data_IF_567872699298
#
_entry.id   IF_567872699298
#
_cell.length_a   1.000
_cell.length_b   1.000
_cell.length_c   1.000
_cell.angle_alpha   90.00
_cell.angle_beta   90.00
_cell.angle_gamma   90.00
#
_symmetry.space_group_name_H-M   'P 1'
#
loop_
_entity.id
_entity.type
_entity.pdbx_description
1 polymer ?
2 polymer ?
3 non-polymer ?
4 non-polymer ?
5 non-polymer ?
6 water ?
#
# COMPACT_ATOMS: atom_id res chain seq x y z
N UNK A 2 -5.29 16.17 1.61
CA UNK A 2 -5.19 16.80 0.28
C UNK A 2 -3.78 17.19 -0.12
N UNK A 3 -2.85 17.64 0.76
CA UNK A 3 -1.47 17.99 0.34
C UNK A 3 -0.49 16.93 0.88
N UNK A 4 0.50 16.62 0.10
CA UNK A 4 1.61 15.78 0.52
C UNK A 4 2.86 16.61 0.81
N UNK A 5 3.45 16.38 2.01
CA UNK A 5 4.68 16.99 2.45
C UNK A 5 5.75 15.91 2.65
N UNK A 6 7.04 16.32 2.63
CA UNK A 6 8.12 15.43 3.03
C UNK A 6 7.92 15.05 4.50
N UNK A 7 7.84 13.74 4.85
CA UNK A 7 7.63 13.32 6.24
C UNK A 7 8.74 13.80 7.16
N UNK A 8 9.94 14.00 6.64
CA UNK A 8 11.09 14.35 7.48
C UNK A 8 11.14 15.84 7.84
N UNK A 9 10.76 16.72 6.94
CA UNK A 9 11.02 18.13 7.17
C UNK A 9 9.77 18.99 6.90
N UNK A 10 8.74 18.47 6.20
CA UNK A 10 7.58 19.27 5.88
C UNK A 10 7.56 20.06 4.57
N UNK A 11 8.57 19.90 3.76
CA UNK A 11 8.60 20.51 2.44
C UNK A 11 7.35 20.12 1.65
N UNK A 12 6.71 21.09 1.06
CA UNK A 12 5.57 20.87 0.17
C UNK A 12 5.98 20.09 -1.08
N UNK A 13 5.31 18.95 -1.38
CA UNK A 13 5.76 18.10 -2.47
C UNK A 13 4.65 17.93 -3.51
N UNK A 14 3.46 17.42 -3.09
CA UNK A 14 2.45 17.13 -4.10
C UNK A 14 1.05 17.30 -3.52
N UNK A 15 0.05 16.76 -4.25
CA UNK A 15 -1.33 16.91 -3.85
C UNK A 15 -2.08 15.68 -4.33
N UNK A 16 -3.11 15.30 -3.56
CA UNK A 16 -3.90 14.14 -3.91
C UNK A 16 -4.55 14.34 -5.33
N UNK A 17 -4.95 15.57 -5.62
CA UNK A 17 -5.53 15.93 -6.89
C UNK A 17 -4.59 15.61 -8.05
N UNK A 18 -3.27 15.41 -7.81
CA UNK A 18 -2.30 15.23 -8.87
C UNK A 18 -1.91 13.78 -9.06
N UNK A 19 -2.56 12.88 -8.34
CA UNK A 19 -2.31 11.46 -8.47
C UNK A 19 -2.65 11.05 -9.89
N UNK A 20 -1.88 10.15 -10.45
CA UNK A 20 -2.01 9.73 -11.85
C UNK A 20 -2.09 8.20 -11.96
N UNK A 21 -3.23 7.61 -12.38
CA UNK A 21 -3.31 6.15 -12.56
C UNK A 21 -2.57 5.64 -13.79
N UNK A 22 -1.32 5.20 -13.59
CA UNK A 22 -0.50 4.67 -14.67
C UNK A 22 -0.83 3.19 -14.80
N UNK A 23 -1.21 2.75 -16.00
CA UNK A 23 -1.72 1.40 -16.23
C UNK A 23 -2.91 1.01 -15.34
N UNK A 24 -3.80 1.97 -15.02
CA UNK A 24 -4.98 1.62 -14.24
C UNK A 24 -4.91 1.90 -12.74
N UNK A 25 -3.75 2.26 -12.19
CA UNK A 25 -3.70 2.46 -10.75
C UNK A 25 -2.58 3.43 -10.41
N UNK A 26 -2.84 4.29 -9.43
CA UNK A 26 -1.84 5.25 -9.03
C UNK A 26 -0.75 4.55 -8.21
N UNK A 27 -1.04 3.38 -7.61
CA UNK A 27 -0.09 2.72 -6.75
C UNK A 27 0.56 1.56 -7.44
N UNK A 28 1.89 1.49 -7.39
CA UNK A 28 2.63 0.38 -7.93
C UNK A 28 3.62 -0.13 -6.90
N UNK A 29 3.69 -1.45 -6.70
CA UNK A 29 4.61 -1.97 -5.70
C UNK A 29 5.73 -2.64 -6.46
N UNK A 30 7.00 -2.28 -6.16
CA UNK A 30 8.10 -2.59 -7.05
C UNK A 30 9.31 -2.90 -6.20
N UNK A 31 10.32 -3.59 -6.74
CA UNK A 31 11.60 -3.78 -6.09
C UNK A 31 12.75 -3.45 -7.02
N UNK A 32 13.80 -2.95 -6.42
CA UNK A 32 14.99 -2.54 -7.14
C UNK A 32 15.98 -3.72 -7.08
N UNK A 33 17.12 -3.62 -7.76
CA UNK A 33 18.11 -4.70 -7.72
C UNK A 33 18.79 -4.90 -6.38
N UNK A 34 18.64 -3.98 -5.42
CA UNK A 34 19.12 -4.20 -4.06
C UNK A 34 18.07 -4.87 -3.17
N UNK A 35 17.00 -5.32 -3.79
CA UNK A 35 15.89 -6.01 -3.18
C UNK A 35 14.99 -5.13 -2.32
N UNK A 36 15.20 -3.83 -2.35
CA UNK A 36 14.28 -2.98 -1.60
C UNK A 36 12.96 -2.88 -2.32
N UNK A 37 11.87 -3.05 -1.55
CA UNK A 37 10.52 -2.96 -2.02
C UNK A 37 9.99 -1.54 -1.72
N UNK A 38 9.34 -0.93 -2.70
CA UNK A 38 8.76 0.41 -2.59
C UNK A 38 7.32 0.32 -3.00
N UNK A 39 6.49 1.01 -2.22
CA UNK A 39 5.16 1.33 -2.65
C UNK A 39 5.19 2.74 -3.27
N UNK A 40 5.09 2.80 -4.58
CA UNK A 40 5.26 4.01 -5.34
C UNK A 40 3.85 4.52 -5.70
N UNK A 41 3.63 5.82 -5.48
CA UNK A 41 2.42 6.48 -5.97
C UNK A 41 2.82 7.39 -7.12
N UNK A 42 2.11 7.27 -8.26
CA UNK A 42 2.42 8.08 -9.41
C UNK A 42 1.68 9.39 -9.31
N UNK A 43 2.40 10.49 -9.62
CA UNK A 43 1.82 11.83 -9.65
C UNK A 43 2.18 12.52 -10.96
N UNK A 44 1.20 13.27 -11.53
CA UNK A 44 1.50 13.99 -12.77
C UNK A 44 2.46 15.12 -12.50
N UNK A 45 2.51 15.61 -11.29
CA UNK A 45 3.21 16.83 -10.94
C UNK A 45 3.64 16.72 -9.49
N UNK A 46 4.77 17.37 -9.20
CA UNK A 46 5.34 17.50 -7.86
C UNK A 46 6.18 18.77 -7.87
N UNK A 47 6.51 19.28 -6.71
CA UNK A 47 7.37 20.45 -6.52
C UNK A 47 8.25 20.18 -5.31
N UNK A 48 9.24 21.03 -5.05
CA UNK A 48 10.03 21.03 -3.83
C UNK A 48 11.07 19.88 -3.79
N UNK A 49 11.31 19.25 -4.91
CA UNK A 49 12.27 18.17 -5.09
C UNK A 49 13.54 18.76 -5.69
N UNK A 50 14.64 17.99 -5.62
CA UNK A 50 15.80 18.26 -6.41
C UNK A 50 16.10 16.96 -7.17
N UNK A 51 16.12 17.05 -8.52
CA UNK A 51 16.38 15.89 -9.37
C UNK A 51 17.88 15.80 -9.64
N UNK A 52 18.48 14.65 -9.31
CA UNK A 52 19.93 14.57 -9.28
C UNK A 52 20.47 13.63 -10.36
N UNK A 53 21.47 14.14 -11.06
CA UNK A 53 22.16 13.38 -12.10
C UNK A 53 21.39 13.46 -13.40
N UNK A 54 21.64 12.52 -14.31
CA UNK A 54 21.05 12.55 -15.64
C UNK A 54 20.16 11.31 -15.75
N UNK A 55 19.13 11.30 -16.60
CA UNK A 55 18.20 10.16 -16.63
C UNK A 55 18.89 8.86 -16.99
N UNK A 56 18.33 7.76 -16.51
CA UNK A 56 18.80 6.45 -16.89
C UNK A 56 17.61 5.52 -17.15
N UNK A 57 17.69 4.63 -18.15
CA UNK A 57 16.67 3.64 -18.46
C UNK A 57 16.89 2.28 -17.77
N UNK A 58 18.04 2.09 -17.13
CA UNK A 58 18.41 0.81 -16.50
C UNK A 58 17.43 0.50 -15.38
N UNK A 59 16.82 -0.68 -15.40
CA UNK A 59 15.95 -1.20 -14.37
C UNK A 59 14.66 -0.39 -14.23
N UNK A 60 14.28 0.38 -15.24
CA UNK A 60 13.06 1.14 -15.13
C UNK A 60 11.85 0.27 -14.93
N UNK A 61 11.05 0.55 -13.89
CA UNK A 61 9.79 -0.08 -13.64
C UNK A 61 8.75 0.29 -14.68
N UNK A 62 8.91 1.40 -15.40
CA UNK A 62 7.86 1.86 -16.24
C UNK A 62 8.37 1.87 -17.68
N UNK A 63 7.61 1.17 -18.54
CA UNK A 63 8.06 0.87 -19.88
C UNK A 63 8.23 2.18 -20.65
N UNK A 64 9.38 2.36 -21.28
CA UNK A 64 9.56 3.54 -22.12
C UNK A 64 10.04 4.78 -21.38
N UNK A 65 10.23 4.72 -20.04
CA UNK A 65 10.64 5.86 -19.27
C UNK A 65 12.02 5.69 -18.75
N UNK A 66 12.73 6.82 -18.69
CA UNK A 66 14.02 6.94 -18.07
C UNK A 66 13.82 7.66 -16.73
N UNK A 67 14.58 7.29 -15.71
CA UNK A 67 14.37 7.88 -14.38
C UNK A 67 15.53 8.78 -13.95
N UNK A 68 15.19 9.78 -13.12
CA UNK A 68 16.15 10.50 -12.32
C UNK A 68 15.74 10.44 -10.85
N UNK A 69 16.73 10.31 -9.97
CA UNK A 69 16.48 10.31 -8.51
C UNK A 69 15.93 11.69 -8.10
N UNK A 70 14.90 11.67 -7.27
CA UNK A 70 14.22 12.87 -6.73
C UNK A 70 14.44 12.91 -5.21
N UNK A 71 15.28 13.86 -4.75
CA UNK A 71 15.41 14.14 -3.34
C UNK A 71 14.41 15.22 -2.94
N UNK A 72 14.14 15.26 -1.62
CA UNK A 72 13.48 16.41 -1.04
C UNK A 72 14.45 17.55 -1.29
N UNK A 73 13.99 18.67 -1.83
CA UNK A 73 14.89 19.78 -2.09
C UNK A 73 15.36 20.44 -0.80
N UNK A 74 14.64 20.23 0.32
CA UNK A 74 14.94 20.87 1.58
C UNK A 74 15.94 20.01 2.34
N UNK A 75 15.54 18.77 2.61
CA UNK A 75 16.27 17.94 3.54
C UNK A 75 17.14 16.90 2.87
N UNK A 76 17.02 16.66 1.58
CA UNK A 76 17.85 15.71 0.92
C UNK A 76 17.38 14.25 1.02
N UNK A 77 16.29 13.96 1.68
CA UNK A 77 15.73 12.62 1.82
C UNK A 77 15.31 12.11 0.44
N UNK A 78 15.53 10.81 0.18
CA UNK A 78 15.14 10.21 -1.10
C UNK A 78 13.65 9.99 -1.18
N UNK A 79 12.94 10.76 -2.00
CA UNK A 79 11.49 10.68 -2.05
C UNK A 79 10.93 9.88 -3.20
N UNK A 80 11.76 9.63 -4.21
CA UNK A 80 11.37 8.78 -5.30
C UNK A 80 12.17 9.16 -6.56
N UNK A 81 11.46 9.16 -7.66
CA UNK A 81 12.10 9.35 -8.99
C UNK A 81 11.23 10.20 -9.89
N UNK A 82 11.88 10.95 -10.79
CA UNK A 82 11.17 11.61 -11.86
C UNK A 82 11.38 10.77 -13.13
N UNK A 83 10.30 10.56 -13.85
CA UNK A 83 10.35 9.75 -15.06
C UNK A 83 10.10 10.63 -16.28
N UNK A 84 10.88 10.41 -17.33
CA UNK A 84 10.83 11.19 -18.56
C UNK A 84 11.08 10.25 -19.76
N UNK A 85 11.00 10.83 -20.93
CA UNK A 85 11.46 10.18 -22.16
C UNK A 85 10.44 9.25 -22.82
N UNK A 86 9.23 9.24 -22.27
CA UNK A 86 8.18 8.29 -22.55
C UNK A 86 7.09 8.95 -23.35
N UNK A 87 5.87 8.37 -23.28
CA UNK A 87 4.74 8.86 -24.06
C UNK A 87 3.45 8.69 -23.30
N UNK A 88 2.64 9.75 -23.29
CA UNK A 88 1.30 9.66 -22.76
C UNK A 88 1.31 9.14 -21.31
N UNK A 89 1.90 9.87 -20.35
CA UNK A 89 2.52 11.20 -20.56
C UNK A 89 3.99 11.08 -20.84
N UNK A 90 4.62 12.21 -21.27
CA UNK A 90 6.03 12.21 -21.49
C UNK A 90 6.78 12.07 -20.16
N UNK A 91 6.21 12.61 -19.10
CA UNK A 91 6.91 12.69 -17.79
C UNK A 91 5.92 12.58 -16.66
N UNK A 92 6.42 12.11 -15.47
CA UNK A 92 5.60 11.99 -14.26
C UNK A 92 6.58 11.71 -13.11
N UNK A 93 6.03 11.70 -11.87
CA UNK A 93 6.82 11.41 -10.71
C UNK A 93 6.31 10.11 -10.07
N UNK A 94 7.26 9.25 -9.63
CA UNK A 94 6.92 8.11 -8.79
C UNK A 94 7.50 8.34 -7.42
N UNK A 95 6.61 8.63 -6.46
CA UNK A 95 7.04 8.98 -5.11
C UNK A 95 6.73 7.87 -4.11
N UNK A 96 7.68 7.63 -3.21
CA UNK A 96 7.53 6.62 -2.17
C UNK A 96 6.56 7.05 -1.08
N UNK A 97 5.38 6.41 -1.01
CA UNK A 97 4.19 6.85 -0.31
C UNK A 97 4.54 7.01 1.17
N UNK A 98 5.39 6.13 1.71
CA UNK A 98 5.68 6.17 3.15
C UNK A 98 6.74 7.19 3.51
N UNK A 99 7.30 7.91 2.52
CA UNK A 99 8.18 9.03 2.82
C UNK A 99 7.44 10.34 2.79
N UNK A 100 6.14 10.31 2.49
CA UNK A 100 5.33 11.54 2.46
C UNK A 100 4.40 11.56 3.65
N UNK A 101 3.95 12.76 3.99
CA UNK A 101 2.91 12.96 5.00
C UNK A 101 1.74 13.71 4.39
N UNK A 102 0.51 13.16 4.58
CA UNK A 102 -0.67 13.75 3.98
C UNK A 102 -1.43 14.65 4.93
N UNK A 103 -1.91 15.77 4.46
CA UNK A 103 -2.65 16.59 5.42
C UNK A 103 -3.35 17.78 4.79
N UNK A 104 -3.96 18.64 5.65
CA UNK A 104 -4.72 19.80 5.16
C UNK A 104 -4.01 20.85 4.31
N UNK A 105 -4.83 21.48 3.44
CA UNK A 105 -4.37 22.29 2.33
C UNK A 105 -3.78 23.63 2.82
N UNK B 1 -2.75 -13.72 16.40
CA UNK B 1 -2.46 -13.85 17.86
C UNK B 1 -1.84 -12.56 18.42
N UNK B 2 -1.99 -11.39 17.76
CA UNK B 2 -1.22 -10.20 18.19
C UNK B 2 -2.19 -9.13 18.72
N UNK B 3 -1.85 -8.51 19.89
CA UNK B 3 -2.63 -7.41 20.42
C UNK B 3 -1.70 -6.21 20.52
N UNK B 4 -2.30 -5.06 20.52
CA UNK B 4 -1.66 -3.78 20.71
C UNK B 4 -2.06 -3.25 22.06
N UNK B 5 -1.05 -2.86 22.83
CA UNK B 5 -1.22 -2.35 24.18
C UNK B 5 -0.73 -0.92 24.19
N UNK B 6 -1.23 -0.12 25.15
CA UNK B 6 -0.73 1.21 25.41
C UNK B 6 0.73 1.06 25.81
N UNK B 7 1.64 1.79 25.14
CA UNK B 7 3.09 1.68 25.39
C UNK B 7 3.42 2.16 26.81
N UNK B 8 2.60 3.06 27.38
CA UNK B 8 2.89 3.65 28.67
C UNK B 8 2.42 2.75 29.80
N UNK B 9 1.23 2.15 29.72
CA UNK B 9 0.77 1.42 30.91
C UNK B 9 0.41 -0.04 30.65
N UNK B 10 0.43 -0.49 29.40
CA UNK B 10 0.17 -1.92 29.12
C UNK B 10 -1.28 -2.30 28.86
N UNK B 11 -2.21 -1.39 29.02
CA UNK B 11 -3.63 -1.71 28.84
C UNK B 11 -3.81 -2.20 27.41
N UNK B 12 -4.56 -3.26 27.22
CA UNK B 12 -4.97 -3.76 25.94
C UNK B 12 -5.85 -2.74 25.23
N UNK B 13 -5.48 -2.44 23.97
CA UNK B 13 -6.23 -1.44 23.22
C UNK B 13 -6.87 -2.02 21.98
N UNK B 14 -6.14 -2.78 21.20
CA UNK B 14 -6.69 -3.25 19.93
C UNK B 14 -5.98 -4.54 19.54
N UNK B 15 -6.44 -5.10 18.41
CA UNK B 15 -5.97 -6.37 17.93
C UNK B 15 -5.49 -6.19 16.49
N UNK B 16 -4.47 -6.98 16.11
CA UNK B 16 -4.03 -7.02 14.73
C UNK B 16 -5.14 -7.49 13.79
N UNK B 17 -6.01 -8.40 14.24
CA UNK B 17 -7.14 -8.85 13.43
C UNK B 17 -8.04 -7.70 13.02
N UNK B 18 -7.97 -6.59 13.75
CA UNK B 18 -8.87 -5.45 13.53
C UNK B 18 -8.22 -4.37 12.69
N UNK B 19 -7.00 -4.61 12.19
CA UNK B 19 -6.40 -3.69 11.24
C UNK B 19 -7.32 -3.48 10.04
N UNK B 20 -7.47 -2.22 9.63
CA UNK B 20 -8.43 -1.80 8.64
C UNK B 20 -7.73 -1.03 7.52
N UNK B 21 -7.77 -1.49 6.26
CA UNK B 21 -7.10 -0.71 5.20
C UNK B 21 -8.04 0.39 4.70
N UNK B 22 -7.92 1.59 5.22
CA UNK B 22 -8.69 2.75 4.81
C UNK B 22 -7.99 3.37 3.62
N UNK B 23 -8.73 3.52 2.53
CA UNK B 23 -8.13 3.96 1.28
C UNK B 23 -7.02 3.07 0.75
N UNK B 24 -7.05 1.75 1.00
CA UNK B 24 -6.02 0.88 0.45
C UNK B 24 -4.88 0.57 1.43
N UNK B 25 -4.82 1.20 2.62
CA UNK B 25 -3.72 0.78 3.50
C UNK B 25 -4.07 1.10 4.95
N UNK B 26 -3.61 0.26 5.83
CA UNK B 26 -3.85 0.50 7.24
C UNK B 26 -2.95 1.58 7.83
N UNK B 27 -1.83 1.90 7.17
CA UNK B 27 -0.92 2.92 7.63
C UNK B 27 -1.05 4.22 6.84
N UNK B 28 -1.28 5.31 7.56
CA UNK B 28 -1.28 6.63 6.97
C UNK B 28 -0.27 7.50 7.73
N UNK B 29 0.64 8.14 7.01
CA UNK B 29 1.46 9.22 7.59
C UNK B 29 0.75 10.55 7.30
N UNK B 30 0.45 11.31 8.33
CA UNK B 30 -0.41 12.46 8.28
C UNK B 30 0.24 13.62 9.03
N UNK B 31 -0.24 14.87 8.73
CA UNK B 31 0.16 16.07 9.47
C UNK B 31 -1.05 16.94 9.77
N UNK B 32 -1.10 17.46 11.01
CA UNK B 32 -2.22 18.28 11.48
C UNK B 32 -1.95 19.73 11.08
N UNK B 33 -2.88 20.68 11.33
CA UNK B 33 -2.62 22.07 10.99
C UNK B 33 -1.54 22.78 11.81
N UNK B 34 -1.13 22.24 12.94
CA UNK B 34 0.02 22.77 13.65
C UNK B 34 1.34 22.15 13.13
N UNK B 35 1.28 21.37 12.05
CA UNK B 35 2.41 20.73 11.41
C UNK B 35 2.97 19.55 12.16
N UNK B 36 2.24 19.00 13.12
CA UNK B 36 2.75 17.79 13.78
C UNK B 36 2.48 16.62 12.85
N UNK B 37 3.46 15.72 12.72
CA UNK B 37 3.44 14.56 11.88
C UNK B 37 3.24 13.30 12.74
N UNK B 38 2.29 12.46 12.35
CA UNK B 38 1.94 11.21 13.03
C UNK B 38 1.85 10.08 12.02
N UNK B 39 2.26 8.90 12.48
CA UNK B 39 2.13 7.71 11.69
C UNK B 39 0.99 6.93 12.33
N UNK B 40 -0.12 6.83 11.59
CA UNK B 40 -1.36 6.32 12.11
C UNK B 40 -1.62 4.95 11.50
N UNK B 41 -2.06 4.03 12.34
CA UNK B 41 -2.63 2.76 11.89
C UNK B 41 -4.15 2.69 12.17
N UNK B 42 -4.94 2.26 11.20
CA UNK B 42 -6.41 2.23 11.31
C UNK B 42 -6.88 0.84 11.78
N UNK B 43 -7.75 0.89 12.77
CA UNK B 43 -8.35 -0.30 13.36
C UNK B 43 -9.84 -0.15 13.34
N UNK B 44 -10.59 -1.26 13.14
CA UNK B 44 -12.02 -1.16 13.12
C UNK B 44 -12.61 -0.85 14.48
N UNK B 45 -12.01 -1.41 15.50
CA UNK B 45 -12.52 -1.36 16.86
C UNK B 45 -11.32 -1.09 17.73
N UNK B 46 -11.64 -0.82 19.02
CA UNK B 46 -10.63 -0.74 20.04
C UNK B 46 -11.36 -0.92 21.36
N UNK B 47 -10.58 -0.96 22.41
CA UNK B 47 -11.13 -0.92 23.76
C UNK B 47 -10.14 -0.23 24.66
N UNK B 48 -10.62 0.15 25.88
CA UNK B 48 -9.81 0.73 26.90
C UNK B 48 -9.38 2.16 26.65
N UNK B 49 -9.96 2.82 25.65
CA UNK B 49 -9.68 4.23 25.40
C UNK B 49 -10.77 5.09 26.03
N UNK B 50 -10.53 6.41 26.09
CA UNK B 50 -11.52 7.37 26.51
C UNK B 50 -11.57 8.45 25.48
N UNK B 51 -12.73 8.63 24.82
CA UNK B 51 -12.88 9.64 23.79
C UNK B 51 -13.36 10.94 24.42
N UNK B 52 -12.65 12.03 24.08
CA UNK B 52 -12.90 13.27 24.77
C UNK B 52 -13.35 14.28 23.70
N UNK B 53 -14.37 15.04 24.06
CA UNK B 53 -14.74 16.14 23.20
C UNK B 53 -15.90 15.73 22.34
N UNK B 54 -16.51 16.71 21.70
CA UNK B 54 -17.57 16.43 20.74
C UNK B 54 -16.89 16.14 19.41
N UNK B 55 -17.47 15.29 18.53
CA UNK B 55 -16.84 15.03 17.24
C UNK B 55 -16.69 16.31 16.44
N UNK B 56 -15.65 16.37 15.61
CA UNK B 56 -15.41 17.54 14.77
C UNK B 56 -15.05 17.05 13.38
N UNK B 57 -15.58 17.69 12.35
CA UNK B 57 -15.24 17.44 10.97
C UNK B 57 -14.04 18.27 10.43
N UNK B 58 -13.61 19.27 11.15
CA UNK B 58 -12.58 20.19 10.65
C UNK B 58 -11.25 19.44 10.56
N UNK B 59 -10.62 19.50 9.37
CA UNK B 59 -9.27 18.97 9.15
C UNK B 59 -9.17 17.46 9.27
N UNK B 60 -10.31 16.78 9.17
CA UNK B 60 -10.28 15.32 9.22
C UNK B 60 -9.36 14.75 8.14
N UNK B 61 -8.48 13.84 8.53
CA UNK B 61 -7.69 13.11 7.56
C UNK B 61 -8.52 12.17 6.68
N UNK B 62 -9.69 11.79 7.11
CA UNK B 62 -10.50 10.83 6.39
C UNK B 62 -11.88 11.41 5.98
N UNK B 63 -12.08 11.58 4.69
CA UNK B 63 -13.17 12.43 4.21
C UNK B 63 -14.50 11.72 4.53
N UNK B 64 -15.43 12.49 5.07
CA UNK B 64 -16.75 11.98 5.39
C UNK B 64 -16.81 11.54 6.85
N UNK B 65 -15.73 11.66 7.63
CA UNK B 65 -15.73 11.29 9.04
C UNK B 65 -15.47 12.50 9.89
N UNK B 66 -16.12 12.49 11.06
CA UNK B 66 -15.77 13.35 12.17
C UNK B 66 -14.83 12.64 13.17
N UNK B 67 -14.00 13.40 13.86
CA UNK B 67 -13.02 12.81 14.79
C UNK B 67 -13.27 13.27 16.21
N UNK B 68 -12.79 12.47 17.14
CA UNK B 68 -12.68 12.77 18.57
C UNK B 68 -11.32 12.24 19.02
N UNK B 69 -10.62 12.99 19.86
CA UNK B 69 -9.41 12.55 20.50
C UNK B 69 -9.66 11.33 21.38
N UNK B 70 -8.73 10.37 21.25
CA UNK B 70 -8.74 9.12 22.01
C UNK B 70 -7.53 9.11 22.93
N UNK B 71 -7.77 8.99 24.22
CA UNK B 71 -6.72 8.78 25.22
C UNK B 71 -6.81 7.38 25.78
N UNK B 72 -5.69 6.89 26.28
CA UNK B 72 -5.72 5.65 27.05
C UNK B 72 -6.65 5.87 28.25
N UNK B 73 -7.68 5.03 28.46
CA UNK B 73 -8.64 5.28 29.57
C UNK B 73 -7.94 5.06 30.91
N UNK B 74 -6.83 4.31 30.91
CA UNK B 74 -6.18 3.91 32.15
C UNK B 74 -5.12 4.95 32.56
N UNK B 75 -4.30 5.38 31.62
CA UNK B 75 -3.18 6.23 31.97
C UNK B 75 -3.31 7.62 31.37
N UNK B 76 -4.20 7.89 30.42
CA UNK B 76 -4.33 9.24 29.87
C UNK B 76 -3.40 9.54 28.68
N UNK B 77 -2.58 8.60 28.22
CA UNK B 77 -1.67 8.84 27.08
C UNK B 77 -2.49 9.07 25.81
N UNK B 78 -2.10 10.01 24.96
CA UNK B 78 -2.84 10.31 23.74
C UNK B 78 -2.50 9.27 22.69
N UNK B 79 -3.48 8.38 22.38
CA UNK B 79 -3.15 7.27 21.54
C UNK B 79 -3.62 7.47 20.10
N UNK B 80 -4.54 8.39 19.83
CA UNK B 80 -5.01 8.68 18.51
C UNK B 80 -6.36 9.34 18.50
N UNK B 81 -7.25 8.87 17.57
CA UNK B 81 -8.53 9.51 17.34
C UNK B 81 -9.55 8.42 16.97
N UNK B 82 -10.79 8.70 17.28
CA UNK B 82 -11.90 7.90 16.80
C UNK B 82 -12.61 8.67 15.72
N UNK B 83 -13.06 7.96 14.68
CA UNK B 83 -13.73 8.49 13.53
C UNK B 83 -15.14 7.94 13.47
N UNK B 84 -16.10 8.83 13.15
CA UNK B 84 -17.48 8.39 13.05
C UNK B 84 -18.22 9.23 12.01
N UNK B 85 -19.41 8.73 11.66
CA UNK B 85 -20.35 9.49 10.85
C UNK B 85 -20.16 9.24 9.38
N UNK B 86 -19.39 8.21 9.00
CA UNK B 86 -19.26 7.86 7.59
C UNK B 86 -20.01 6.56 7.30
N UNK B 87 -19.55 5.81 6.30
CA UNK B 87 -20.18 4.57 5.87
C UNK B 87 -19.12 3.61 5.40
N UNK B 88 -19.28 2.32 5.74
CA UNK B 88 -18.42 1.22 5.29
C UNK B 88 -16.96 1.52 5.55
N UNK B 89 -16.52 1.65 6.82
CA UNK B 89 -17.38 1.44 8.01
C UNK B 89 -17.94 2.75 8.50
N UNK B 90 -18.88 2.66 9.44
CA UNK B 90 -19.45 3.86 10.01
C UNK B 90 -18.42 4.56 10.92
N UNK B 91 -17.63 3.75 11.62
CA UNK B 91 -16.68 4.24 12.63
C UNK B 91 -15.42 3.39 12.57
N UNK B 92 -14.30 3.92 13.09
CA UNK B 92 -13.02 3.24 13.13
C UNK B 92 -12.10 4.17 13.92
N UNK B 93 -10.94 3.67 14.25
CA UNK B 93 -9.93 4.36 14.99
C UNK B 93 -8.66 4.55 14.15
N UNK B 94 -8.03 5.74 14.28
CA UNK B 94 -6.66 5.94 13.83
C UNK B 94 -5.73 6.11 15.05
N UNK B 95 -4.90 5.09 15.31
CA UNK B 95 -4.07 5.04 16.49
C UNK B 95 -2.61 5.27 16.08
N UNK B 96 -1.87 5.96 16.97
CA UNK B 96 -0.51 6.35 16.73
C UNK B 96 0.39 5.13 16.98
N UNK B 97 0.93 4.57 15.93
CA UNK B 97 1.64 3.28 15.99
C UNK B 97 2.77 3.36 17.02
N UNK B 98 3.49 4.44 17.08
CA UNK B 98 4.64 4.56 17.98
C UNK B 98 4.19 4.64 19.42
N UNK B 99 2.90 4.83 19.72
CA UNK B 99 2.47 4.88 21.10
C UNK B 99 1.82 3.58 21.56
N UNK B 100 1.88 2.59 20.75
CA UNK B 100 1.38 1.26 21.09
C UNK B 100 2.58 0.31 21.18
N UNK B 101 2.38 -0.81 21.83
CA UNK B 101 3.35 -1.91 21.85
C UNK B 101 2.60 -3.17 21.42
N UNK B 102 3.15 -3.88 20.42
CA UNK B 102 2.48 -5.06 19.92
C UNK B 102 3.07 -6.29 20.59
N UNK B 103 2.27 -7.27 20.86
CA UNK B 103 2.76 -8.43 21.58
C UNK B 103 1.71 -9.53 21.53
N UNK B 104 2.04 -10.74 22.03
CA UNK B 104 1.10 -11.86 22.03
C UNK B 104 -0.14 -11.59 22.87
N UNK B 105 -1.27 -12.04 22.33
CA UNK B 105 -2.54 -12.04 23.04
C UNK B 105 -2.25 -12.21 24.55
N UNK C 1 13.43 -3.76 -15.28
CA UNK C 1 12.80 -3.58 -13.95
C UNK C 1 11.59 -4.51 -13.74
N UNK C 2 11.14 -5.28 -14.77
CA UNK C 2 9.92 -6.04 -14.55
C UNK C 2 10.01 -7.49 -15.05
N UNK C 3 11.14 -8.18 -14.87
CA UNK C 3 11.19 -9.59 -15.28
C UNK C 3 10.87 -10.59 -14.14
N UNK C 4 11.09 -10.29 -12.83
CA UNK C 4 10.72 -11.22 -11.75
C UNK C 4 9.53 -10.69 -10.94
N UNK C 5 8.62 -11.61 -10.58
CA UNK C 5 7.44 -11.28 -9.81
C UNK C 5 7.58 -11.92 -8.42
N UNK C 6 7.29 -11.09 -7.41
CA UNK C 6 7.41 -11.45 -6.01
C UNK C 6 6.14 -11.10 -5.26
N UNK C 7 5.88 -11.76 -4.14
CA UNK C 7 4.85 -11.38 -3.21
C UNK C 7 5.03 -9.94 -2.76
N UNK C 8 3.95 -9.10 -2.90
CA UNK C 8 3.94 -7.68 -2.52
C UNK C 8 4.25 -7.52 -1.02
N UNK C 9 3.76 -8.46 -0.21
CA UNK C 9 3.78 -8.35 1.24
C UNK C 9 5.15 -8.74 1.80
N UNK C 10 5.81 -9.77 1.25
CA UNK C 10 6.99 -10.22 1.95
C UNK C 10 8.18 -10.41 1.02
N UNK C 11 7.99 -10.41 -0.31
CA UNK C 11 9.07 -10.47 -1.26
C UNK C 11 9.47 -11.88 -1.72
N UNK C 12 8.73 -12.92 -1.32
CA UNK C 12 8.93 -14.28 -1.82
C UNK C 12 8.88 -14.29 -3.33
N UNK C 13 9.84 -14.95 -3.94
CA UNK C 13 9.89 -15.17 -5.38
C UNK C 13 8.74 -16.07 -5.80
N UNK C 14 7.97 -15.67 -6.82
CA UNK C 14 6.81 -16.44 -7.25
C UNK C 14 6.97 -16.86 -8.72
N UNK C 15 7.24 -15.90 -9.62
CA UNK C 15 7.34 -16.26 -11.03
C UNK C 15 8.17 -15.25 -11.82
N UNK C 16 8.16 -15.42 -13.15
CA UNK C 16 9.04 -14.65 -14.04
C UNK C 16 8.34 -14.45 -15.38
N UNK C 17 8.78 -13.41 -16.08
CA UNK C 17 8.23 -12.98 -17.35
C UNK C 17 8.39 -14.10 -18.36
N UNK C 18 9.52 -14.83 -18.31
CA UNK C 18 9.74 -16.00 -19.17
C UNK C 18 8.62 -17.03 -19.05
N UNK C 19 7.83 -17.07 -17.94
CA UNK C 19 6.81 -18.11 -17.77
C UNK C 19 5.40 -17.59 -18.04
N UNK C 20 5.28 -16.33 -18.45
CA UNK C 20 3.95 -15.78 -18.77
C UNK C 20 3.29 -16.58 -19.89
N UNK C 21 1.97 -16.81 -19.79
CA UNK C 21 1.27 -17.78 -20.64
C UNK C 21 0.02 -17.15 -21.24
N UNK C 28 -2.38 -10.08 -19.36
CA UNK C 28 -3.13 -9.28 -18.34
C UNK C 28 -4.65 -9.43 -18.49
N UNK C 29 -5.20 -10.63 -18.23
CA UNK C 29 -6.65 -10.80 -18.32
C UNK C 29 -7.30 -9.92 -17.25
N UNK C 30 -8.18 -9.01 -17.68
CA UNK C 30 -9.04 -8.26 -16.78
C UNK C 30 -10.34 -9.05 -16.56
N UNK C 31 -10.66 -9.38 -15.31
CA UNK C 31 -11.80 -10.23 -14.98
C UNK C 31 -12.59 -9.56 -13.85
N UNK C 32 -13.84 -9.99 -13.66
CA UNK C 32 -14.73 -9.53 -12.61
C UNK C 32 -15.10 -10.73 -11.74
N UNK C 33 -14.97 -10.68 -10.40
CA UNK C 33 -15.47 -11.80 -9.59
C UNK C 33 -16.98 -11.62 -9.47
N UNK C 34 -17.76 -12.52 -8.84
CA UNK C 34 -19.21 -12.33 -8.83
C UNK C 34 -19.69 -11.10 -8.05
N UNK C 35 -18.80 -10.49 -7.23
CA UNK C 35 -19.02 -9.15 -6.70
C UNK C 35 -18.61 -8.11 -7.76
N UNK C 39 -10.26 -7.67 -11.10
CA UNK C 39 -8.86 -8.16 -10.96
C UNK C 39 -8.16 -8.13 -12.33
N UNK C 40 -6.89 -7.73 -12.33
CA UNK C 40 -6.04 -7.92 -13.50
C UNK C 40 -5.15 -9.13 -13.21
N UNK C 41 -5.45 -10.25 -13.86
CA UNK C 41 -4.81 -11.52 -13.60
C UNK C 41 -3.73 -11.75 -14.65
N UNK C 42 -2.52 -12.13 -14.17
CA UNK C 42 -1.49 -12.65 -15.07
C UNK C 42 -1.44 -14.20 -15.02
N UNK C 43 -1.44 -14.85 -16.19
CA UNK C 43 -1.38 -16.31 -16.29
C UNK C 43 0.08 -16.72 -16.51
N UNK C 44 0.50 -17.71 -15.75
CA UNK C 44 1.86 -18.25 -15.82
C UNK C 44 1.83 -19.75 -16.01
N UNK C 45 2.77 -20.30 -16.78
CA UNK C 45 2.83 -21.73 -16.96
C UNK C 45 3.42 -22.39 -15.72
N UNK C 46 4.34 -21.67 -15.06
CA UNK C 46 5.03 -22.21 -13.89
C UNK C 46 5.08 -21.13 -12.84
N UNK C 47 5.11 -21.55 -11.58
CA UNK C 47 5.39 -20.71 -10.43
C UNK C 47 6.11 -21.51 -9.34
N UNK C 48 6.60 -20.77 -8.33
CA UNK C 48 7.16 -21.39 -7.13
C UNK C 48 6.80 -20.55 -5.94
N UNK C 49 7.07 -21.12 -4.76
CA UNK C 49 7.00 -20.47 -3.48
C UNK C 49 5.57 -20.16 -3.04
N UNK C 50 4.59 -20.84 -3.64
CA UNK C 50 3.20 -20.74 -3.21
C UNK C 50 2.91 -21.98 -2.35
N UNK C 51 1.79 -21.97 -1.68
CA UNK C 51 1.19 -23.16 -1.12
C UNK C 51 -0.27 -23.22 -1.68
N UNK C 52 -0.60 -24.33 -2.35
CA UNK C 52 -1.92 -24.46 -2.98
C UNK C 52 -2.84 -25.20 -2.00
N UNK C 53 -3.97 -24.59 -1.63
CA UNK C 53 -4.76 -25.10 -0.49
C UNK C 53 -6.16 -25.47 -0.99
N UNK C 54 -6.81 -26.47 -0.36
CA UNK C 54 -8.22 -26.73 -0.60
C UNK C 54 -8.40 -27.65 -1.80
N UNK C 55 -9.67 -27.98 -2.12
CA UNK C 55 -9.96 -28.89 -3.20
C UNK C 55 -10.34 -28.06 -4.41
N UNK C 56 -10.00 -28.48 -5.65
CA UNK C 56 -10.33 -27.66 -6.82
C UNK C 56 -11.83 -27.44 -6.94
N UNK C 57 -12.18 -26.28 -7.46
CA UNK C 57 -13.58 -25.89 -7.57
C UNK C 57 -13.79 -25.25 -8.95
N UNK C 58 -14.98 -25.53 -9.55
CA UNK C 58 -15.40 -24.91 -10.80
C UNK C 58 -16.19 -23.60 -10.63
N UNK C 59 -16.55 -23.21 -9.41
CA UNK C 59 -17.44 -22.06 -9.19
C UNK C 59 -16.84 -20.77 -9.77
N UNK C 60 -17.58 -20.13 -10.70
CA UNK C 60 -17.21 -18.88 -11.35
C UNK C 60 -15.80 -18.86 -11.97
N UNK C 61 -15.31 -20.03 -12.41
CA UNK C 61 -13.98 -20.08 -13.03
C UNK C 61 -13.98 -19.20 -14.26
N UNK C 62 -13.03 -18.25 -14.31
CA UNK C 62 -12.86 -17.38 -15.45
C UNK C 62 -12.32 -18.12 -16.66
N UNK C 63 -11.80 -19.34 -16.49
CA UNK C 63 -11.11 -19.98 -17.60
C UNK C 63 -11.82 -21.28 -17.94
N UNK C 64 -12.28 -21.37 -19.21
CA UNK C 64 -13.27 -22.37 -19.58
C UNK C 64 -12.63 -23.75 -19.44
N UNK C 65 -13.31 -24.66 -18.72
CA UNK C 65 -12.85 -26.02 -18.60
C UNK C 65 -11.77 -26.23 -17.53
N UNK C 66 -11.46 -25.21 -16.70
CA UNK C 66 -10.47 -25.37 -15.62
C UNK C 66 -11.14 -25.20 -14.26
N UNK C 67 -10.67 -25.99 -13.30
CA UNK C 67 -11.03 -25.83 -11.90
C UNK C 67 -9.89 -25.14 -11.13
N UNK C 68 -10.23 -24.35 -10.11
CA UNK C 68 -9.23 -23.55 -9.43
C UNK C 68 -9.02 -24.00 -7.98
N UNK C 69 -7.79 -23.77 -7.49
CA UNK C 69 -7.39 -23.93 -6.11
C UNK C 69 -6.71 -22.64 -5.66
N UNK C 70 -6.86 -22.31 -4.40
CA UNK C 70 -6.35 -21.07 -3.85
C UNK C 70 -4.83 -21.20 -3.72
N UNK C 71 -4.14 -20.14 -4.12
CA UNK C 71 -2.70 -20.04 -4.08
C UNK C 71 -2.30 -18.98 -3.08
N UNK C 72 -1.65 -19.40 -1.98
CA UNK C 72 -1.05 -18.49 -1.02
C UNK C 72 0.46 -18.39 -1.20
N UNK C 73 1.01 -17.24 -0.83
CA UNK C 73 2.44 -17.13 -0.65
C UNK C 73 2.88 -18.12 0.42
N UNK C 74 3.87 -18.97 0.11
CA UNK C 74 4.29 -19.94 1.08
C UNK C 74 5.12 -19.31 2.18
N UNK C 75 5.55 -18.02 2.04
CA UNK C 75 6.43 -17.43 3.02
C UNK C 75 5.60 -16.73 4.08
N UNK C 76 4.62 -15.91 3.63
CA UNK C 76 3.85 -15.15 4.62
C UNK C 76 2.36 -15.50 4.58
N UNK C 77 1.84 -16.33 3.67
CA UNK C 77 0.41 -16.65 3.72
C UNK C 77 -0.53 -15.66 2.97
N UNK C 78 -0.06 -14.58 2.39
CA UNK C 78 -0.91 -13.71 1.57
C UNK C 78 -1.49 -14.43 0.32
N UNK C 79 -2.76 -14.12 0.01
CA UNK C 79 -3.48 -14.72 -1.09
C UNK C 79 -3.02 -14.07 -2.39
N UNK C 80 -2.35 -14.83 -3.26
CA UNK C 80 -1.79 -14.22 -4.46
C UNK C 80 -2.55 -14.53 -5.75
N UNK C 81 -3.46 -15.47 -5.68
CA UNK C 81 -4.24 -15.89 -6.83
C UNK C 81 -4.66 -17.34 -6.74
N UNK C 82 -4.66 -18.00 -7.93
CA UNK C 82 -5.19 -19.37 -7.99
C UNK C 82 -4.37 -20.29 -8.89
N UNK C 83 -4.52 -21.57 -8.68
CA UNK C 83 -3.91 -22.57 -9.55
C UNK C 83 -5.08 -23.23 -10.28
N UNK C 84 -4.92 -23.39 -11.60
CA UNK C 84 -5.97 -23.91 -12.46
C UNK C 84 -5.52 -25.28 -12.99
N UNK C 85 -6.45 -26.24 -12.96
CA UNK C 85 -6.18 -27.60 -13.38
C UNK C 85 -7.42 -28.17 -14.08
N UNK C 86 -7.22 -29.30 -14.76
CA UNK C 86 -8.32 -30.10 -15.27
C UNK C 86 -8.70 -29.73 -16.70
N UNK C 87 -7.94 -28.82 -17.35
CA UNK C 87 -8.28 -28.38 -18.69
C UNK C 87 -7.38 -29.05 -19.73
N UNK C 88 -7.23 -28.38 -20.88
CA UNK C 88 -6.45 -28.91 -21.99
C UNK C 88 -5.70 -27.77 -22.67
N UNK C 89 -4.43 -28.00 -22.98
CA UNK C 89 -3.64 -27.09 -23.80
C UNK C 89 -3.63 -25.68 -23.19
N UNK C 90 -3.06 -25.46 -21.98
CA UNK C 90 -2.41 -26.50 -21.20
C UNK C 90 -3.37 -27.16 -20.20
N UNK C 91 -2.93 -28.25 -19.58
CA UNK C 91 -3.70 -28.90 -18.55
C UNK C 91 -3.81 -28.01 -17.30
N UNK C 92 -2.73 -27.27 -16.96
CA UNK C 92 -2.65 -26.52 -15.72
C UNK C 92 -1.90 -25.20 -15.95
N UNK C 93 -2.20 -24.21 -15.11
CA UNK C 93 -1.50 -22.94 -15.10
C UNK C 93 -1.85 -22.19 -13.81
N UNK C 94 -1.16 -21.05 -13.60
CA UNK C 94 -1.38 -20.24 -12.42
C UNK C 94 -1.94 -18.88 -12.87
N UNK C 95 -2.98 -18.41 -12.18
CA UNK C 95 -3.58 -17.10 -12.43
C UNK C 95 -3.40 -16.21 -11.20
N UNK C 96 -2.45 -15.28 -11.29
CA UNK C 96 -2.04 -14.50 -10.14
C UNK C 96 -2.56 -13.07 -10.29
N UNK C 97 -2.94 -12.49 -9.15
CA UNK C 97 -3.47 -11.13 -9.09
C UNK C 97 -2.34 -10.12 -9.22
N UNK C 98 -2.35 -9.32 -10.31
CA UNK C 98 -1.30 -8.34 -10.59
C UNK C 98 -1.05 -7.46 -9.37
N UNK C 99 -2.13 -7.02 -8.71
CA UNK C 99 -1.99 -6.03 -7.65
C UNK C 99 -1.42 -6.67 -6.38
N UNK C 100 -1.24 -7.98 -6.35
CA UNK C 100 -0.68 -8.61 -5.15
C UNK C 100 0.79 -8.96 -5.35
N UNK C 101 1.34 -8.61 -6.52
CA UNK C 101 2.72 -8.89 -6.83
C UNK C 101 3.50 -7.59 -6.86
N UNK C 102 4.82 -7.72 -6.63
CA UNK C 102 5.79 -6.69 -6.91
C UNK C 102 6.64 -7.19 -8.08
N UNK C 103 7.00 -6.25 -8.97
CA UNK C 103 7.81 -6.59 -10.14
C UNK C 103 9.18 -5.94 -9.96
N UNK C 104 10.20 -6.58 -10.53
CA UNK C 104 11.54 -6.09 -10.41
C UNK C 104 12.50 -6.85 -11.32
N UNK C 105 13.78 -6.40 -11.40
CA UNK C 105 14.82 -7.07 -12.18
C UNK C 105 15.25 -8.49 -11.78
N UNK C 106 15.94 -9.15 -12.74
CA UNK C 106 16.34 -10.54 -12.64
C UNK C 106 17.41 -10.74 -11.57
X LIG D 1 12.44 16.77 3.41
X LIG E 1 13.80 1.26 -11.01
X LIG E 1 13.89 3.61 -10.50
X LIG E 1 17.38 1.61 -7.92
X LIG E 1 21.48 -0.21 -10.12
X LIG E 1 18.85 0.93 -10.27
X LIG E 1 21.11 0.03 -5.41
X LIG E 1 15.33 3.38 -10.04
X LIG E 1 16.71 1.81 -6.90
X LIG E 1 14.82 0.93 -10.15
X LIG E 1 15.44 2.04 -9.35
X LIG E 1 18.73 0.99 -7.90
X LIG E 1 13.30 2.51 -11.32
X LIG E 1 15.18 -0.22 -9.99
X LIG E 1 16.86 1.81 -9.12
X LIG E 1 19.31 0.75 -6.68
X LIG E 1 21.28 -0.12 -7.78
X LIG E 1 19.41 0.66 -9.08
X LIG E 1 20.71 0.13 -9.03
X LIG E 1 20.57 0.22 -6.62
X LIG E 1 12.26 2.66 -11.98
X LIG E 1 22.53 -0.65 -7.69
X LIG E 1 21.70 0.78 -11.13
X LIG E 1 13.41 0.58 -11.43
X LIG E 1 13.32 3.74 -9.72
X LIG E 1 13.86 4.44 -11.05
X LIG E 1 15.94 3.40 -10.81
X LIG E 1 15.60 4.10 -9.43
X LIG E 1 14.98 2.09 -8.46
X LIG E 1 17.38 1.80 -9.81
X LIG E 1 18.86 0.97 -5.88
X LIG E 1 22.97 -0.86 -8.42
X LIG E 1 22.90 -0.78 -6.90
X LIG E 1 22.33 0.44 -11.78
X LIG E 1 22.08 1.58 -10.73
X LIG E 1 20.86 1.00 -11.56
X LIG F 1 0.70 8.00 3.21
X LIG F 1 0.72 7.08 1.93
X LIG F 1 1.74 9.22 3.02
X LIG F 1 1.17 7.22 4.43
X LIG F 1 -0.79 8.59 3.42
X LIG G 1 -2.19 3.66 29.09
X LIG H 1 -6.97 15.52 11.62
X LIG H 1 -7.60 14.31 13.67
X LIG H 1 -5.17 17.96 15.32
X LIG H 1 -7.02 22.59 15.29
X LIG H 1 -7.17 19.92 14.47
X LIG H 1 -3.05 21.63 17.63
X LIG H 1 -7.53 15.67 14.29
X LIG H 1 -4.27 17.18 15.69
X LIG H 1 -6.21 16.46 12.29
X LIG H 1 -6.25 16.32 13.82
X LIG H 1 -5.15 19.42 15.67
X LIG H 1 -7.59 14.42 12.19
X LIG H 1 -5.68 17.38 11.68
X LIG H 1 -6.09 17.62 14.42
X LIG H 1 -4.12 19.85 16.49
X LIG H 1 -4.99 22.09 16.45
X LIG H 1 -6.13 20.31 15.26
X LIG H 1 -6.08 21.65 15.67
X LIG H 1 -4.06 21.19 16.86
X LIG H 1 -8.18 13.64 11.48
X LIG H 1 -4.89 23.36 16.87
X LIG H 1 -8.41 22.35 15.58
X LIG H 1 -7.06 15.63 10.75
X LIG H 1 -6.83 13.77 13.96
X LIG H 1 -8.42 13.84 13.95
X LIG H 1 -8.30 16.21 14.02
X LIG H 1 -7.53 15.60 15.27
X LIG H 1 -5.49 15.75 14.10
X LIG H 1 -6.64 18.23 14.17
X LIG H 1 -3.45 19.25 16.77
X LIG H 1 -5.48 23.95 16.62
X LIG H 1 -4.21 23.59 17.39
X LIG H 1 -8.93 23.14 15.35
X LIG H 1 -8.52 22.16 16.52
X LIG H 1 -8.73 21.59 15.05
X LIG I 1 4.41 -13.30 1.00
#
# INVERSE_FOLDING_TARGET
>A
ASIFRCRQCGQTISRRDWLLPMGGDHEHVVFNPAGMIFRVWCFSLAQGLRLIGAPSGEFSWFKGYDWTIALCGQCGSHLGWHYEGGSQPQTFFGLIKDRLAEGPA
>B
ASIFRCRQCGQTISRRDWLLPMGGDHEHVVFNPAGMIFRVWCFSLAQGLRLIGAPSGEFSWFKGYDWTIALCGQCGSHLGWHYEGGSQPQTFFGLIKDRLAEGPA
>C
GASIFRCRQCGQTISRRDWLLPMGGDHEHVVFNPAGMIFRVWCFSLAQGLRLIGAPSGEFSWFKGYDWTIALCGQCGSHLGWHYEGGSQPQTFFGLIKDRLAEGPA
>D hetero
1 ZN ZN
>E hetero
1 W0Z N1 C5 C6 O2 F1 F2 C1 O1 C3 C2 C7 C4 O3 N2 C8 C10 C12 C11 C9 O4 N3 C13 H4 H6 H5 H2 H1 H3 H7 H8 H9 H10 H12 H13 H11
>F hetero
1 PO4 P O1 O2 O3 O4
>G hetero
1 ZN ZN
>H hetero
1 W0Z N1 C5 C6 O2 F1 F2 C1 O1 C3 C2 C7 C4 O3 N2 C8 C10 C12 C11 C9 O4 N3 C13 H4 H6 H5 H2 H1 H3 H7 H8 H9 H10 H12 H13 H11
>I hetero
1 ZN ZN
#
